data_IF_372710176451
#
_entry.id   IF_372710176451
#
_cell.length_a   1.000
_cell.length_b   1.000
_cell.length_c   1.000
_cell.angle_alpha   90.00
_cell.angle_beta   90.00
_cell.angle_gamma   90.00
#
_symmetry.space_group_name_H-M   'P 1'
#
loop_
_entity.id
_entity.type
_entity.pdbx_description
1 polymer ?
#
# COMPACT_ATOMS: atom_id res chain seq x y z
N UNK A 1 6.32 15.01 -7.36
CA UNK A 1 6.18 16.61 -6.57
C UNK A 1 6.16 16.50 -5.52
N UNK A 2 6.35 17.43 -4.68
CA UNK A 2 6.84 16.92 -3.19
C UNK A 2 5.25 17.16 -2.21
N UNK A 3 5.34 16.74 -0.52
CA UNK A 3 3.79 16.40 -0.10
C UNK A 3 3.26 18.25 0.14
N UNK A 4 4.14 19.19 0.22
CA UNK A 4 4.02 20.52 0.78
C UNK A 4 3.26 20.98 -0.96
N UNK A 5 3.74 20.89 -1.96
CA UNK A 5 3.60 20.56 -2.89
C UNK A 5 1.99 20.35 -3.72
N UNK A 6 1.81 19.30 -3.43
CA UNK A 6 0.68 18.42 -3.34
C UNK A 6 -0.79 19.67 -2.43
N UNK A 7 -0.34 19.40 -1.04
CA UNK A 7 -0.83 20.43 0.11
C UNK A 7 -1.54 21.65 -0.66
N UNK A 8 -0.56 22.96 -1.31
CA UNK A 8 -0.90 23.83 -1.27
C UNK A 8 -1.91 23.65 -2.89
N UNK A 9 -1.69 22.69 -4.17
CA UNK A 9 -2.39 22.37 -4.72
C UNK A 9 -4.54 21.90 -4.21
N UNK A 10 -4.20 21.38 -3.52
CA UNK A 10 -5.20 20.66 -2.47
C UNK A 10 -5.44 22.06 -1.73
N UNK A 11 -5.12 22.75 -1.40
CA UNK A 11 -6.09 24.10 -0.69
C UNK A 11 -5.86 25.13 -2.21
N UNK A 12 -5.96 25.10 -2.78
CA UNK A 12 -6.01 25.51 -4.41
C UNK A 12 -7.68 25.14 -4.18
N UNK A 13 -7.63 23.95 -4.89
CA UNK A 13 -8.83 23.43 -5.15
C UNK A 13 -9.85 23.24 -4.21
N UNK A 14 -9.49 22.83 -3.06
CA UNK A 14 -10.86 23.00 -2.01
C UNK A 14 -10.88 24.06 -0.65
N UNK A 15 -10.20 24.99 -0.64
CA UNK A 15 -10.06 26.08 0.19
C UNK A 15 -9.12 25.46 1.56
N UNK A 16 -9.18 26.30 2.25
CA UNK A 16 -8.57 25.85 3.89
C UNK A 16 -7.13 26.40 3.61
N UNK A 17 -6.49 25.67 4.17
CA UNK A 17 -5.15 26.10 4.53
C UNK A 17 -4.20 24.72 4.45
N UNK A 18 -2.94 24.73 3.57
CA UNK A 18 -2.35 23.41 3.07
C UNK A 18 -2.10 22.32 4.46
N UNK A 19 -1.94 23.23 5.78
CA UNK A 19 -1.69 22.15 6.56
C UNK A 19 -3.00 20.99 7.22
N UNK A 20 -4.19 21.84 6.40
CA UNK A 20 -5.66 20.48 6.13
C UNK A 20 -5.50 19.13 5.61
N UNK A 21 -4.28 19.44 4.87
CA UNK A 21 -3.87 18.07 3.59
C UNK A 21 -3.07 17.49 3.93
N UNK A 22 -1.53 18.40 4.63
CA UNK A 22 -0.55 17.64 4.60
C UNK A 22 0.01 16.34 4.43
N UNK A 23 -0.85 15.87 5.78
CA UNK A 23 -0.85 14.68 6.62
C UNK A 23 -0.94 13.66 5.83
N UNK A 24 -1.96 13.66 4.80
CA UNK A 24 -2.43 12.73 3.61
C UNK A 24 -1.16 12.67 2.84
N UNK A 25 -0.67 13.62 2.11
CA UNK A 25 -0.19 13.67 1.22
C UNK A 25 1.67 13.40 1.57
N UNK A 26 1.96 13.92 2.97
CA UNK A 26 3.25 13.14 3.43
C UNK A 26 2.98 11.83 3.70
N UNK A 27 1.60 11.20 3.82
CA UNK A 27 1.48 9.71 4.13
C UNK A 27 1.45 9.03 2.88
N UNK A 28 1.50 9.24 1.89
CA UNK A 28 1.31 8.44 0.10
C UNK A 28 2.97 9.13 -0.10
N UNK A 29 4.01 9.80 0.22
CA UNK A 29 5.10 9.62 -0.11
C UNK A 29 5.92 9.57 1.15
N UNK A 30 5.60 8.25 2.37
CA UNK A 30 6.39 7.86 3.01
C UNK A 30 6.86 6.75 2.78
N UNK A 31 7.09 5.90 1.72
CA UNK A 31 7.77 5.37 1.47
C UNK A 31 8.92 5.69 0.66
N UNK A 32 9.17 6.95 0.84
CA UNK A 32 10.64 7.50 0.28
C UNK A 32 11.46 7.51 1.72
N UNK A 33 11.18 7.19 2.85
CA UNK A 33 11.73 7.38 3.48
C UNK A 33 12.31 5.87 3.89
N UNK A 34 11.98 4.56 2.94
CA UNK A 34 12.83 3.54 2.94
C UNK A 34 13.43 3.67 1.47
N UNK A 35 12.91 3.76 0.32
CA UNK A 35 14.05 4.16 -1.01
C UNK A 35 13.39 5.46 -1.43
N UNK A 36 14.36 6.67 -1.91
CA UNK A 36 13.84 7.72 -2.33
C UNK A 36 14.03 7.52 -3.98
N UNK A 37 13.77 6.46 -4.36
CA UNK A 37 13.63 6.45 -6.26
C UNK A 37 12.41 6.21 -6.81
N UNK A 38 11.66 6.79 -7.79
CA UNK A 38 10.29 6.75 -8.22
C UNK A 38 9.60 5.65 -8.06
N UNK A 39 10.22 4.48 -8.13
CA UNK A 39 9.39 3.40 -8.59
C UNK A 39 8.89 2.75 -6.54
N UNK A 40 8.76 3.70 -6.03
CA UNK A 40 8.66 3.13 -4.54
C UNK A 40 7.06 3.69 -4.47
N UNK A 41 6.45 4.27 -5.54
CA UNK A 41 5.37 4.75 -5.92
C UNK A 41 4.28 3.42 -6.06
N UNK A 42 4.91 2.59 -6.70
CA UNK A 42 3.94 1.22 -6.48
C UNK A 42 3.57 0.52 -5.62
N UNK A 43 3.89 1.15 -3.87
CA UNK A 43 3.63 0.67 -2.60
C UNK A 43 2.23 1.17 -2.21
N UNK A 44 2.03 2.36 -2.73
CA UNK A 44 0.48 3.42 -2.27
C UNK A 44 0.44 4.31 -3.81
N UNK A 45 0.43 4.42 -4.62
CA UNK A 45 0.09 4.87 -6.13
C UNK A 45 -0.53 4.31 -6.93
N UNK A 46 -1.98 3.30 -6.17
CA UNK A 46 -2.91 2.66 -7.35
C UNK A 46 -4.34 2.65 -6.50
N UNK A 47 -4.58 2.13 -7.53
CA UNK A 47 -6.23 2.11 -6.84
C UNK A 47 -6.65 1.55 -5.71
N UNK A 48 -5.78 0.48 -5.51
CA UNK A 48 -6.46 -0.07 -4.27
C UNK A 48 -5.38 0.70 -2.61
N UNK A 49 -4.58 1.31 -3.23
CA UNK A 49 -4.07 2.10 -2.22
C UNK A 49 -4.79 3.50 -1.57
N UNK A 50 -6.05 4.11 -2.50
CA UNK A 50 -7.23 4.46 -2.19
C UNK A 50 -8.09 4.29 -1.21
N UNK A 51 -7.84 2.89 -1.15
CA UNK A 51 -9.22 1.93 0.12
C UNK A 51 -8.38 2.01 0.83
N UNK A 52 -7.07 1.40 1.24
CA UNK A 52 -6.09 1.60 2.11
C UNK A 52 -6.30 2.42 3.15
N UNK A 53 -6.23 4.04 2.72
CA UNK A 53 -6.33 5.28 3.50
C UNK A 53 -7.41 5.71 3.76
N UNK A 54 -8.69 5.42 2.70
CA UNK A 54 -9.62 5.55 3.91
C UNK A 54 -10.18 5.30 5.31
N UNK A 55 -8.98 3.61 4.95
CA UNK A 55 -9.49 3.15 6.42
C UNK A 55 -7.99 3.37 7.25
N UNK A 56 -7.03 4.17 7.05
CA UNK A 56 -6.25 5.43 7.68
C UNK A 56 -7.04 6.61 8.29
N UNK A 57 -7.19 7.33 7.56
CA UNK A 57 -7.79 8.46 7.56
C UNK A 57 -8.88 9.12 7.78
N UNK A 58 -9.94 8.05 7.39
CA UNK A 58 -11.42 7.74 7.12
C UNK A 58 -11.84 8.26 5.58
N UNK A 59 -13.42 8.24 5.76
CA UNK A 59 -14.17 8.79 4.47
C UNK A 59 -13.77 10.19 4.08
N UNK A 60 -13.82 10.97 4.91
CA UNK A 60 -13.74 12.15 4.94
C UNK A 60 -12.55 13.09 5.85
N UNK A 61 -12.44 14.29 5.82
CA UNK A 61 -11.92 15.13 6.21
C UNK A 61 -12.59 16.33 6.55
N UNK A 62 -12.60 17.58 7.54
CA UNK A 62 -13.48 18.79 7.54
C UNK A 62 -12.21 19.78 7.66
N UNK A 63 -11.88 20.83 6.47
CA UNK A 63 -10.68 21.77 6.49
C UNK A 63 -11.17 22.60 7.28
N UNK A 64 -10.06 23.48 7.40
CA UNK A 64 -10.54 24.87 8.51
C UNK A 64 -11.43 25.66 8.19
N UNK A 65 -11.96 25.69 6.60
CA UNK A 65 -12.92 26.66 6.13
C UNK A 65 -14.48 25.98 6.65
N UNK A 66 -14.49 25.01 6.81
CA UNK A 66 -15.37 23.80 7.46
C UNK A 66 -16.43 23.44 6.25
N UNK A 67 -15.13 22.79 4.96
CA UNK A 67 -15.83 21.92 3.65
C UNK A 67 -15.39 20.53 4.22
N UNK A 68 -16.26 19.89 4.06
CA UNK A 68 -16.33 18.30 3.95
C UNK A 68 -15.19 17.63 2.49
N UNK A 69 -14.22 17.52 2.55
CA UNK A 69 -13.39 16.61 1.51
C UNK A 69 -13.41 15.24 1.48
N UNK A 70 -13.89 14.35 0.76
CA UNK A 70 -13.48 13.21 0.86
C UNK A 70 -11.78 12.64 0.28
N UNK A 71 -11.32 11.76 1.44
CA UNK A 71 -10.10 11.49 1.33
C UNK A 71 -10.08 10.75 -0.05
N UNK A 72 -10.61 9.72 -0.42
CA UNK A 72 -10.64 9.24 -1.96
C UNK A 72 -10.36 10.36 -2.81
N UNK A 73 -11.11 11.57 -3.03
CA UNK A 73 -10.45 12.37 -3.82
C UNK A 73 -9.33 12.80 -3.63
N UNK A 74 -9.13 13.06 -2.48
CA UNK A 74 -7.51 14.19 -2.28
C UNK A 74 -6.11 12.70 -2.62
N UNK A 75 -6.42 11.49 -2.51
CA UNK A 75 -5.65 10.65 -3.05
C UNK A 75 -5.80 10.67 -4.56
N UNK A 76 -6.96 10.82 -5.12
CA UNK A 76 -6.81 10.75 -6.69
C UNK A 76 -5.93 11.50 -7.19
N UNK A 77 -6.31 13.05 -6.33
CA UNK A 77 -5.95 14.16 -7.27
C UNK A 77 -4.34 13.61 -7.18
N UNK A 78 -3.87 13.38 -5.88
CA UNK A 78 -2.04 12.99 -5.39
C UNK A 78 -1.55 12.40 -6.72
N UNK A 79 -2.30 10.81 -6.72
CA UNK A 79 -1.82 10.15 -7.54
C UNK A 79 -2.09 10.62 -9.18
N UNK A 80 -2.94 11.51 -9.36
CA UNK A 80 -2.96 12.17 -11.02
C UNK A 80 -1.78 13.09 -11.06
N UNK A 81 -1.54 13.53 -10.08
CA UNK A 81 -0.09 14.40 -10.21
C UNK A 81 0.96 14.25 -10.31
N UNK A 82 1.30 13.06 -9.88
CA UNK A 82 2.83 12.36 -9.56
C UNK A 82 2.59 11.26 -10.12
N UNK A 83 1.30 10.83 -11.27
CA UNK A 83 1.62 9.64 -12.81
C UNK A 83 1.05 9.71 -13.31
N UNK A 84 -0.06 10.99 -13.62
CA UNK A 84 -1.27 11.05 -14.78
C UNK A 84 -1.73 10.83 -14.92
N UNK A 85 -2.00 9.53 -14.54
CA UNK A 85 -3.28 8.55 -14.32
C UNK A 85 -3.34 7.63 -12.99
N UNK A 86 -4.99 7.41 -13.08
CA UNK A 86 -4.90 6.08 -11.90
C UNK A 86 -4.71 4.74 -12.60
N UNK A 87 -3.61 4.25 -11.66
CA UNK A 87 -3.37 3.13 -12.20
C UNK A 87 -3.65 1.78 -11.46
N UNK A 88 -4.17 0.62 -11.51
CA UNK A 88 -4.22 -0.94 -10.59
C UNK A 88 -2.59 -1.27 -10.02
N UNK A 89 -2.97 -2.35 -9.32
CA UNK A 89 -1.81 -2.92 -8.77
C UNK A 89 -1.45 -3.88 -9.82
N UNK A 90 -1.80 -4.60 -10.30
CA UNK A 90 -1.99 -4.77 -11.98
C UNK A 90 -1.05 -4.01 -12.78
N UNK A 91 -1.28 -3.07 -12.96
CA UNK A 91 -0.35 -2.25 -13.86
C UNK A 91 0.85 -1.87 -13.37
N UNK A 92 0.65 -1.63 -11.93
CA UNK A 92 2.14 -1.55 -11.69
C UNK A 92 3.36 -2.97 -12.07
N UNK A 93 2.52 -3.84 -11.16
CA UNK A 93 3.18 -5.21 -11.33
C UNK A 93 3.33 -5.89 -12.60
N UNK A 94 2.72 -5.60 -13.79
CA UNK A 94 3.20 -6.27 -15.01
C UNK A 94 4.77 -5.72 -15.67
N UNK A 95 4.71 -4.00 -15.04
CA UNK A 95 5.59 -3.35 -15.81
C UNK A 95 6.89 -3.60 -15.01
N UNK A 96 6.91 -3.65 -13.82
CA UNK A 96 7.82 -4.00 -12.94
C UNK A 96 8.33 -5.30 -13.03
N UNK A 97 7.67 -6.16 -13.69
CA UNK A 97 8.70 -7.42 -14.03
C UNK A 97 7.49 -8.18 -14.69
N UNK A 98 8.24 -7.99 -15.85
CA UNK A 98 7.26 -8.59 -17.13
C UNK A 98 7.90 -9.22 -17.90
N UNK A 99 8.88 -10.03 -17.08
CA UNK A 99 9.29 -11.13 -17.70
C UNK A 99 9.22 -12.57 -17.46
N UNK A 100 8.24 -13.07 -17.52
CA UNK A 100 7.50 -14.32 -17.06
C UNK A 100 8.58 -15.46 -16.86
N UNK A 101 9.97 -15.85 -17.50
CA UNK A 101 11.01 -16.40 -17.68
C UNK A 101 11.87 -16.12 -16.33
N UNK A 102 11.46 -14.90 -15.77
CA UNK A 102 12.69 -14.62 -14.55
C UNK A 102 12.67 -15.16 -13.32
N UNK A 103 13.74 -15.51 -12.53
CA UNK A 103 13.69 -16.37 -11.59
C UNK A 103 12.93 -15.95 -10.23
N UNK A 104 12.87 -14.52 -10.48
CA UNK A 104 12.28 -13.62 -9.28
C UNK A 104 10.54 -14.02 -9.57
N UNK A 105 10.08 -13.80 -11.17
CA UNK A 105 9.02 -14.07 -11.23
C UNK A 105 8.44 -15.39 -10.79
N UNK A 106 8.86 -16.75 -11.71
CA UNK A 106 9.09 -17.75 -11.06
C UNK A 106 8.60 -17.75 -9.85
N UNK A 107 9.50 -17.44 -8.98
CA UNK A 107 9.35 -17.53 -7.51
C UNK A 107 8.47 -17.06 -6.81
N UNK A 108 7.81 -15.38 -7.41
CA UNK A 108 6.84 -15.16 -6.57
C UNK A 108 5.66 -15.76 -7.28
N UNK A 109 5.32 -16.15 -8.28
CA UNK A 109 4.32 -16.81 -8.99
C UNK A 109 3.75 -18.09 -8.00
N UNK A 110 5.26 -19.28 -7.99
CA UNK A 110 4.99 -20.37 -6.65
C UNK A 110 4.76 -19.72 -5.09
N UNK A 111 5.04 -18.31 -4.90
CA UNK A 111 4.48 -18.17 -3.52
C UNK A 111 3.10 -18.25 -3.88
N UNK A 112 2.38 -17.27 -4.87
CA UNK A 112 1.13 -16.66 -4.59
C UNK A 112 0.37 -18.04 -5.02
N UNK A 113 0.37 -18.95 -5.44
CA UNK A 113 -0.32 -20.07 -5.59
C UNK A 113 -0.38 -21.28 -4.42
N UNK A 114 0.75 -21.14 -3.36
CA UNK A 114 0.74 -21.63 -2.37
C UNK A 114 -0.29 -21.06 -1.30
N UNK A 115 0.07 -19.20 -1.57
CA UNK A 115 -0.82 -18.83 -0.66
C UNK A 115 -2.27 -18.48 -0.78
N UNK A 116 -2.94 -18.99 -2.09
CA UNK A 116 -3.87 -18.78 -2.58
C UNK A 116 -4.72 -20.21 -2.17
N UNK A 117 -4.19 -20.98 -2.26
CA UNK A 117 -4.34 -22.34 -2.35
C UNK A 117 -4.30 -22.56 -0.45
N UNK A 118 -3.74 -21.81 0.30
CA UNK A 118 -3.63 -21.86 1.85
C UNK A 118 -2.59 -23.11 2.26
N UNK A 119 -1.90 -23.35 1.37
CA UNK A 119 -0.79 -24.38 1.39
C UNK A 119 0.59 -23.74 2.06
N UNK A 120 1.00 -22.28 2.72
CA UNK A 120 1.89 -22.17 3.00
C UNK A 120 2.41 -22.65 4.70
N UNK A 121 3.34 -24.07 4.12
CA UNK A 121 3.86 -24.88 5.64
C UNK A 121 3.74 -24.03 6.74
N UNK A 122 3.89 -23.97 7.89
CA UNK A 122 3.62 -23.37 9.09
C UNK A 122 2.77 -22.27 9.60
N UNK A 123 2.15 -21.90 8.61
CA UNK A 123 1.31 -20.40 8.56
C UNK A 123 0.16 -20.98 9.59
N UNK A 124 -0.56 -21.91 9.70
CA UNK A 124 -1.14 -22.45 10.66
C UNK A 124 -0.89 -22.26 11.99
N UNK A 125 0.12 -22.58 12.34
CA UNK A 125 0.61 -23.03 13.68
C UNK A 125 1.36 -21.75 13.82
N UNK A 126 1.97 -20.81 12.98
CA UNK A 126 2.24 -19.61 13.86
C UNK A 126 1.47 -18.70 13.74
N UNK A 127 -0.02 -18.50 13.27
CA UNK A 127 -0.91 -18.10 13.81
C UNK A 127 -1.54 -18.22 15.05
N UNK A 128 -1.50 -19.88 15.41
CA UNK A 128 -1.97 -20.19 16.39
C UNK A 128 -1.45 -20.12 17.67
N UNK A 129 0.47 -19.93 17.50
CA UNK A 129 1.40 -19.89 18.31
C UNK A 129 1.22 -17.81 19.19
N UNK A 130 0.36 -17.46 18.08
CA UNK A 130 0.42 -15.71 18.93
C UNK A 130 -0.55 -15.61 19.75
N UNK A 131 -1.88 -16.75 19.42
CA UNK A 131 -3.10 -16.91 20.78
C UNK A 131 -3.92 -15.49 19.65
N UNK A 132 -3.84 -15.21 18.57
CA UNK A 132 -4.93 -13.98 18.30
C UNK A 132 -6.41 -14.38 17.97
N UNK A 133 -7.08 -14.16 18.33
CA UNK A 133 -8.54 -13.57 17.86
C UNK A 133 -8.83 -14.46 16.38
N UNK A 134 -10.22 -15.39 16.57
CA UNK A 134 -10.26 -15.52 14.83
C UNK A 134 -10.51 -14.09 13.98
N UNK A 135 -11.20 -13.53 14.62
CA UNK A 135 -11.41 -11.98 13.92
C UNK A 135 -10.31 -11.15 13.42
N UNK A 136 -9.44 -11.26 14.01
CA UNK A 136 -7.63 -10.71 14.33
C UNK A 136 -6.58 -11.67 13.38
N UNK A 137 -6.91 -13.02 13.35
CA UNK A 137 -6.43 -13.70 12.32
C UNK A 137 -6.65 -13.72 11.03
N UNK A 138 -7.65 -13.69 10.61
CA UNK A 138 -8.40 -13.23 9.66
C UNK A 138 -8.13 -11.67 8.75
N UNK A 139 -8.25 -10.56 9.85
CA UNK A 139 -7.77 -9.59 9.52
C UNK A 139 -6.20 -9.58 8.82
N UNK A 140 -5.40 -10.32 9.55
CA UNK A 140 -3.90 -10.01 9.23
C UNK A 140 -3.91 -10.63 7.92
N UNK A 141 -4.64 -12.69 7.73
CA UNK A 141 -4.47 -12.67 6.42
C UNK A 141 -4.86 -11.88 5.52
N UNK A 142 -6.11 -11.27 5.54
CA UNK A 142 -6.72 -10.07 4.24
C UNK A 142 -6.01 -9.17 3.98
N UNK A 143 -5.27 -8.42 4.57
CA UNK A 143 -4.19 -7.61 4.47
C UNK A 143 -3.11 -7.96 4.17
N UNK A 144 -2.44 -9.38 3.93
CA UNK A 144 -1.43 -9.60 3.37
C UNK A 144 -2.08 -10.13 2.02
N UNK A 145 -3.42 -10.83 1.66
CA UNK A 145 -3.91 -11.09 0.48
C UNK A 145 -4.55 -10.39 -0.27
N UNK A 146 -4.64 -9.05 0.13
CA UNK A 146 -5.75 -8.32 -0.42
C UNK A 146 -4.92 -7.85 -1.91
N UNK A 147 -3.79 -7.32 -2.42
CA UNK A 147 -3.02 -7.63 -3.70
C UNK A 147 -3.40 -8.10 -4.55
N UNK A 148 -3.73 -9.46 -3.92
CA UNK A 148 -3.73 -10.89 -5.25
C UNK A 148 -5.39 -10.55 -5.11
N UNK A 149 -6.36 -9.88 -4.52
CA UNK A 149 -7.53 -9.84 -4.93
C UNK A 149 -8.10 -9.07 -6.14
N UNK A 150 -7.46 -8.29 -6.34
CA UNK A 150 -7.27 -7.51 -7.72
C UNK A 150 -6.42 -7.71 -9.00
N UNK A 151 -5.48 -8.49 -8.49
CA UNK A 151 -4.42 -8.40 -9.84
C UNK A 151 -3.81 -10.01 -9.75
N UNK A 152 -3.72 -10.70 -11.06
CA UNK A 152 -3.60 -11.67 -11.81
C UNK A 152 -2.00 -11.68 -11.35
N UNK A 153 -1.56 -10.97 -11.46
CA UNK A 153 0.31 -10.52 -11.79
C UNK A 153 0.83 -10.90 -10.19
N UNK A 154 1.65 -12.11 -10.39
CA UNK A 154 2.55 -12.53 -8.70
C UNK A 154 3.53 -11.18 -8.47
N UNK A 155 4.10 -9.94 -8.98
CA UNK A 155 4.42 -9.28 -8.44
C UNK A 155 3.66 -8.56 -7.80
N UNK A 156 2.54 -8.47 -7.64
CA UNK A 156 1.23 -8.35 -6.88
C UNK A 156 1.54 -8.40 -5.43
N UNK A 157 2.27 -9.35 -4.90
CA UNK A 157 2.98 -10.02 -3.58
C UNK A 157 3.17 -8.86 -3.17
N UNK A 158 4.14 -8.16 -4.06
CA UNK A 158 5.40 -7.41 -3.23
C UNK A 158 4.71 -5.98 -2.96
N UNK A 159 3.56 -5.40 -2.97
CA UNK A 159 2.69 -4.55 -1.82
C UNK A 159 2.69 -4.97 -0.98
N UNK A 160 2.34 -6.17 -0.44
CA UNK A 160 1.86 -6.53 1.10
C UNK A 160 2.77 -7.49 1.54
N UNK A 161 3.80 -7.61 0.92
CA UNK A 161 5.11 -8.75 1.81
C UNK A 161 6.56 -7.96 1.71
N UNK A 162 6.58 -7.13 2.08
CA UNK A 162 7.82 -6.40 2.75
C UNK A 162 7.87 -5.68 3.78
N UNK A 163 8.85 -4.83 4.01
CA UNK A 163 9.22 -4.37 5.08
C UNK A 163 8.30 -3.02 5.02
N UNK A 164 7.64 -2.13 4.21
CA UNK A 164 7.27 -1.32 4.30
C UNK A 164 5.52 -1.69 4.12
N UNK A 165 5.53 -3.07 4.15
CA UNK A 165 3.98 -3.32 4.34
C UNK A 165 3.49 -3.78 5.85
N UNK A 166 4.66 -4.09 6.78
CA UNK A 166 4.66 -3.74 8.50
C UNK A 166 4.77 -2.98 8.84
N UNK A 167 5.43 -1.66 8.45
CA UNK A 167 5.06 -0.60 8.36
C UNK A 167 3.30 0.16 8.45
N UNK A 168 2.54 -0.30 7.16
CA UNK A 168 1.24 0.16 6.50
C UNK A 168 0.80 -0.74 7.27
N UNK A 169 0.77 -2.17 8.05
CA UNK A 169 0.33 -2.83 8.94
C UNK A 169 0.23 -2.15 10.63
N UNK A 170 0.84 -1.73 10.44
CA UNK A 170 1.14 -1.03 12.55
C UNK A 170 -0.12 0.08 12.16
N UNK A 171 -0.39 1.27 11.14
CA UNK A 171 -0.57 2.36 10.75
C UNK A 171 -2.43 1.70 10.67
N UNK A 172 -2.71 0.41 10.33
CA UNK A 172 -4.13 0.33 10.00
C UNK A 172 -4.48 -0.04 11.81
N UNK A 173 -3.39 -1.24 12.08
CA UNK A 173 -4.02 -2.36 13.76
C UNK A 173 -3.75 -1.99 14.83
N UNK A 174 -2.95 -0.95 14.57
CA UNK A 174 -2.09 -0.70 15.96
C UNK A 174 -1.06 -1.10 16.40
N UNK A 175 0.14 -0.46 17.49
CA UNK A 175 1.28 -1.19 17.83
C UNK A 175 1.13 -2.81 18.28
N UNK A 176 -0.04 -3.29 18.53
CA UNK A 176 -0.10 -4.55 19.17
C UNK A 176 -1.59 -4.97 18.98
N UNK A 177 -1.73 -6.47 19.02
CA UNK A 177 -3.08 -7.19 19.32
C UNK A 177 -3.06 -7.72 20.71
N UNK A 178 -4.22 -7.73 21.35
CA UNK A 178 -4.65 -8.70 22.26
C UNK A 178 -4.91 -10.01 22.58
N UNK A 179 -3.56 -11.00 23.44
CA UNK A 179 -4.09 -12.53 23.12
C UNK A 179 -4.86 -12.55 23.70
N UNK A 180 -5.76 -13.95 23.72
CA UNK A 180 -6.73 -14.76 23.69
C UNK A 180 -5.87 -15.84 25.24
N UNK A 181 -5.57 -14.93 25.71
CA UNK A 181 -4.63 -16.17 26.73
C UNK A 181 -5.34 -15.49 28.02
N UNK A 182 -6.09 -16.44 28.83
CA UNK A 182 -6.85 -16.38 30.06
C UNK A 182 -6.77 -15.05 30.98
N UNK A 183 -6.96 -15.08 31.87
CA UNK A 183 -7.26 -13.63 32.84
C UNK A 183 -6.18 -12.40 32.66
N UNK A 184 -5.04 -12.67 32.41
CA UNK A 184 -4.41 -11.43 32.18
C UNK A 184 -4.04 -10.71 30.51
N UNK A 185 -3.68 -9.74 30.13
CA UNK A 185 -4.17 -9.10 28.67
C UNK A 185 -2.83 -9.31 28.62
N UNK A 186 -2.24 -10.18 27.66
CA UNK A 186 -0.88 -10.02 26.75
C UNK A 186 -1.00 -9.51 25.74
N UNK A 187 -0.40 -8.95 25.38
CA UNK A 187 0.14 -8.00 23.95
C UNK A 187 1.27 -8.79 22.74
N UNK A 188 0.87 -8.74 21.88
CA UNK A 188 1.83 -9.52 20.66
C UNK A 188 1.71 -8.16 19.98
N UNK A 189 3.14 -7.79 19.56
CA UNK A 189 3.37 -6.51 18.65
C UNK A 189 3.07 -7.04 17.09
N UNK A 190 2.04 -5.96 16.25
CA UNK A 190 1.74 -6.35 15.20
C UNK A 190 2.35 -6.27 14.13
N UNK A 191 3.88 -5.76 14.58
CA UNK A 191 4.95 -5.66 13.13
C UNK A 191 5.50 -7.57 13.73
N UNK A 192 6.13 -7.96 14.69
CA UNK A 192 6.23 -9.53 15.32
C UNK A 192 5.50 -10.10 14.04
N UNK A 193 4.16 -9.90 14.64
CA UNK A 193 3.32 -11.22 13.32
C UNK A 193 3.35 -10.73 11.81
N UNK A 194 3.35 -9.64 11.71
CA UNK A 194 3.47 -9.29 10.08
C UNK A 194 5.00 -10.09 9.52
N UNK A 195 5.95 -9.33 10.36
CA UNK A 195 7.57 -9.80 10.39
C UNK A 195 7.70 -10.93 9.85
N UNK A 196 6.99 -12.37 10.77
CA UNK A 196 7.38 -13.35 10.63
C UNK A 196 6.23 -14.34 9.85
N UNK A 197 5.09 -13.55 9.69
CA UNK A 197 4.55 -14.46 8.43
C UNK A 197 5.18 -14.12 6.64
N UNK A 198 5.41 -13.03 7.07
CA UNK A 198 6.10 -12.41 5.33
C UNK A 198 7.05 -13.14 5.43
N UNK A 199 8.09 -13.15 6.21
CA UNK A 199 9.49 -14.46 6.41
C UNK A 199 8.83 -16.00 5.93
N UNK A 200 8.23 -16.21 6.73
CA UNK A 200 7.43 -17.86 6.58
C UNK A 200 6.78 -17.91 5.07
N UNK A 201 6.58 -16.92 3.92
CA UNK A 201 5.45 -17.24 2.94
C UNK A 201 6.77 -16.51 1.83
N UNK A 202 7.77 -15.47 2.08
CA UNK A 202 8.51 -15.47 1.18
C UNK A 202 9.92 -15.97 1.49
N UNK A 203 10.21 -16.19 2.20
CA UNK A 203 11.40 -16.83 3.36
C UNK A 203 12.58 -15.25 3.08
N UNK A 204 12.08 -13.93 3.19
CA UNK A 204 12.71 -12.87 3.28
C UNK A 204 11.91 -11.83 3.45
N UNK A 205 12.36 -10.73 4.36
CA UNK A 205 11.56 -9.38 3.91
C UNK A 205 11.91 -8.84 3.35
N UNK A 206 12.01 -8.25 1.99
CA UNK A 206 12.61 -7.24 1.18
C UNK A 206 12.45 -6.19 1.93
N UNK A 207 13.10 -5.03 1.64
CA UNK A 207 12.86 -3.63 1.79
C UNK A 207 12.76 -3.10 0.15
N UNK A 208 11.68 -2.56 0.66
CA UNK A 208 11.34 -1.25 -0.81
C UNK A 208 12.95 -1.32 -1.88
N UNK A 209 14.04 -0.79 -0.89
CA UNK A 209 15.27 -0.89 -1.57
C UNK A 209 15.35 -2.41 -2.63
N UNK A 210 15.60 -3.17 -2.20
CA UNK A 210 15.54 -5.06 -2.96
C UNK A 210 14.77 -4.61 -3.89
N UNK A 211 13.77 -4.57 -3.29
CA UNK A 211 12.21 -4.48 -4.70
C UNK A 211 12.86 -3.86 -5.88
N UNK A 212 13.29 -2.66 -5.61
CA UNK A 212 13.61 -2.17 -6.23
C UNK A 212 14.97 -2.04 -7.36
N UNK A 213 15.89 -2.73 -6.77
CA UNK A 213 16.93 -2.91 -7.19
C UNK A 213 16.55 -4.22 -8.70
N UNK A 214 15.40 -5.48 -8.11
CA UNK A 214 15.49 -6.70 -8.83
C UNK A 214 14.22 -6.22 -9.62
N UNK A 215 13.86 -5.17 -10.09
CA UNK A 215 12.45 -4.97 -11.14
C UNK A 215 13.15 -3.80 -12.26
N UNK A 216 12.33 -3.85 -13.37
CA UNK A 216 11.96 -3.10 -14.06
C UNK A 216 11.72 -1.96 -14.01
N UNK A 217 11.99 -0.74 -15.17
CA UNK A 217 11.34 0.53 -14.45
C UNK A 217 10.61 1.03 -16.07
N UNK A 218 9.67 1.56 -16.33
CA UNK A 218 8.72 2.28 -17.37
C UNK A 218 9.44 3.33 -17.13
N UNK A 219 8.74 4.50 -18.00
CA UNK A 219 9.04 5.79 -18.44
C UNK A 219 8.05 6.45 -17.52
N UNK A 220 6.99 6.11 -17.71
CA UNK A 220 5.11 6.51 -17.11
C UNK A 220 5.33 6.45 -15.77
N UNK A 221 6.42 5.40 -15.13
CA UNK A 221 6.67 5.88 -13.60
C UNK A 221 6.84 6.92 -12.85
N UNK A 222 8.39 7.66 -13.92
CA UNK A 222 8.92 8.49 -13.54
C UNK A 222 7.87 10.28 -12.95
N UNK A 223 6.94 10.01 -14.06
CA UNK A 223 5.78 11.07 -13.84
C UNK A 223 5.15 11.84 -15.29
N UNK A 224 4.30 12.04 -15.16
CA UNK A 224 3.46 12.58 -16.30
C UNK A 224 3.78 14.61 -16.38
N UNK A 225 3.66 15.03 -17.39
CA UNK A 225 3.64 16.29 -17.75
C UNK A 225 2.05 16.71 -16.95
N UNK A 226 2.37 18.58 -17.63
CA UNK A 226 1.67 19.34 -17.12
C UNK A 226 0.27 18.85 -18.07
N UNK A 227 0.47 18.79 -18.69
CA UNK A 227 -0.95 18.63 -20.20
C UNK A 227 -1.59 17.22 -19.81
N UNK A 228 -0.57 16.43 -19.47
CA UNK A 228 -1.43 15.24 -19.20
C UNK A 228 -2.33 15.12 -18.02
N UNK A 229 -1.60 15.43 -17.06
CA UNK A 229 -2.38 15.74 -15.71
C UNK A 229 -3.70 16.40 -16.01
N UNK A 230 -3.58 17.97 -16.08
CA UNK A 230 -4.79 18.37 -16.50
C UNK A 230 -5.84 17.82 -17.42
N UNK A 231 -5.60 16.56 -18.50
CA UNK A 231 -6.33 16.74 -19.51
C UNK A 231 -7.04 15.34 -18.52
N UNK A 232 -6.45 14.99 -17.29
CA UNK A 232 -6.85 13.90 -16.92
C UNK A 232 -7.94 13.89 -15.44
N UNK A 233 -7.50 15.15 -14.93
CA UNK A 233 -8.37 16.22 -14.01
C UNK A 233 -10.05 16.45 -14.47
N UNK A 234 -10.03 17.02 -15.67
CA UNK A 234 -10.76 17.52 -16.89
C UNK A 234 -11.81 16.03 -16.96
N UNK A 235 -10.87 14.83 -17.30
CA UNK A 235 -11.50 13.79 -17.83
C UNK A 235 -12.55 13.32 -16.19
N UNK A 236 -12.10 13.28 -15.46
CA UNK A 236 -13.15 13.05 -13.86
C UNK A 236 -13.86 13.73 -13.19
N UNK A 237 -13.40 15.31 -13.39
CA UNK A 237 -14.47 15.97 -13.36
C UNK A 237 -16.08 16.23 -13.92
N UNK A 238 -15.91 15.38 -15.29
CA UNK A 238 -17.29 15.54 -16.04
C UNK A 238 -17.92 13.96 -15.93
N UNK A 239 -17.67 13.08 -14.73
CA UNK A 239 -18.23 11.96 -14.53
C UNK A 239 -18.62 12.15 -13.00
#
# INVERSE_FOLDING_TARGET
MKPLQHAQISQKTYGGKWQDYIEIHCFLDSSKAACAHFKHRFLLHHREGIELGVRIFGETLINSENKTIETRRLWTDHLIEDVGRILSVEDWARDLLPNKNDSFYKFLAKKRASIEADQVSGESELLSAFNLSETNRAAVKKFLRSPLETAEHPAALLVSHNSFAVFLAERIFGCAFVKENGSQKQLVAVREIFERLIFLRMKAVYSPAEIIARTSSQEWMRGADATTILAEKKRLANH
#
